data_IF_180283799572
#
_entry.id   IF_180283799572
#
_cell.length_a   1.000
_cell.length_b   1.000
_cell.length_c   1.000
_cell.angle_alpha   90.00
_cell.angle_beta   90.00
_cell.angle_gamma   90.00
#
_symmetry.space_group_name_H-M   'P 1'
#
loop_
_entity.id
_entity.type
_entity.pdbx_description
1 polymer ?
#
# COMPACT_ATOMS: atom_id res chain seq x y z
N UNK A 1 -11.81 -23.27 1.56
CA UNK A 1 -11.62 -21.91 0.73
C UNK A 1 -9.88 -21.70 0.16
N UNK A 2 -9.52 -21.45 -1.09
CA UNK A 2 -8.29 -21.25 -1.13
C UNK A 2 -7.92 -19.79 -0.92
N UNK A 3 -6.63 -19.42 -0.84
CA UNK A 3 -6.12 -17.98 -1.00
C UNK A 3 -6.43 -17.21 -2.26
N UNK A 4 -6.68 -18.05 -3.46
CA UNK A 4 -6.78 -17.11 -4.39
C UNK A 4 -9.00 -16.81 -4.21
N UNK A 5 -9.55 -17.86 -3.89
CA UNK A 5 -11.14 -17.16 -3.65
C UNK A 5 -11.01 -15.97 -2.17
N UNK A 6 -10.13 -16.02 -1.44
CA UNK A 6 -10.12 -15.13 -0.29
C UNK A 6 -10.02 -13.84 -0.52
N UNK A 7 -9.04 -13.80 -2.19
CA UNK A 7 -8.27 -12.23 -2.59
C UNK A 7 -9.63 -12.17 -3.26
N UNK A 8 -10.45 -13.02 -4.10
CA UNK A 8 -11.06 -12.07 -4.58
C UNK A 8 -12.23 -11.84 -3.88
N UNK A 9 -12.72 -12.15 -2.63
CA UNK A 9 -13.63 -11.65 -1.53
C UNK A 9 -13.73 -10.37 -1.63
N UNK A 10 -11.91 -10.02 -1.50
CA UNK A 10 -11.53 -8.90 -0.75
C UNK A 10 -11.50 -7.68 -2.60
N UNK A 11 -11.48 -8.41 -3.40
CA UNK A 11 -11.09 -7.40 -4.49
C UNK A 11 -11.48 -6.26 -4.17
N UNK A 12 -12.77 -6.18 -4.63
CA UNK A 12 -14.42 -4.87 -4.13
C UNK A 12 -13.33 -3.96 -3.67
N UNK A 13 -13.29 -4.03 -2.65
CA UNK A 13 -12.76 -2.85 -1.60
C UNK A 13 -11.25 -2.37 -1.62
N UNK A 14 -10.97 -3.54 -2.35
CA UNK A 14 -9.15 -3.09 -2.75
C UNK A 14 -9.26 -2.42 -4.17
N UNK A 15 -10.51 -2.56 -5.29
CA UNK A 15 -10.47 -1.96 -6.32
C UNK A 15 -10.83 -0.40 -5.68
N UNK A 16 -11.75 -0.28 -4.52
CA UNK A 16 -11.77 1.09 -3.94
C UNK A 16 -10.78 1.78 -3.71
N UNK A 17 -9.90 1.09 -2.67
CA UNK A 17 -8.84 1.89 -2.27
C UNK A 17 -8.24 1.94 -3.37
N UNK A 18 -7.62 1.29 -4.45
CA UNK A 18 -6.37 1.69 -5.67
C UNK A 18 -7.46 3.16 -6.29
N UNK A 19 -8.67 2.88 -6.76
CA UNK A 19 -9.36 4.30 -6.91
C UNK A 19 -9.38 5.30 -6.60
N UNK A 20 -9.36 5.77 -4.78
CA UNK A 20 -9.38 6.62 -4.04
C UNK A 20 -7.52 7.06 -4.34
N UNK A 21 -7.04 5.88 -4.39
CA UNK A 21 -5.34 6.40 -4.37
C UNK A 21 -5.18 6.95 -6.03
N UNK A 22 -5.44 6.57 -6.90
CA UNK A 22 -6.01 7.11 -8.34
C UNK A 22 -6.04 8.69 -8.47
N UNK A 23 -7.47 8.65 -7.79
CA UNK A 23 -8.05 10.26 -8.27
C UNK A 23 -7.50 10.90 -7.41
N UNK A 24 -6.43 10.93 -6.00
CA UNK A 24 -5.58 11.91 -5.46
C UNK A 24 -4.36 11.55 -5.08
N UNK A 25 -3.62 11.64 -6.36
CA UNK A 25 -2.09 11.53 -6.06
C UNK A 25 -0.99 11.91 -5.69
N UNK A 26 -0.10 12.10 -5.36
CA UNK A 26 0.70 12.51 -4.22
C UNK A 26 2.18 12.28 -4.76
N UNK A 27 3.16 13.70 -4.80
CA UNK A 27 4.47 13.18 -5.84
C UNK A 27 5.45 13.78 -4.35
N UNK A 28 6.47 12.19 -4.78
CA UNK A 28 7.68 13.00 -3.63
C UNK A 28 7.97 11.95 -2.15
N UNK A 29 8.11 12.83 -1.31
CA UNK A 29 8.95 12.70 0.18
C UNK A 29 7.11 12.37 0.76
N UNK A 30 6.49 13.56 0.62
CA UNK A 30 5.51 13.98 1.56
C UNK A 30 4.06 13.70 1.12
N UNK A 31 3.36 12.52 1.25
CA UNK A 31 2.14 11.73 0.82
C UNK A 31 1.16 11.78 2.08
N UNK A 32 0.81 12.77 2.74
CA UNK A 32 -0.11 12.52 3.38
C UNK A 32 -1.63 12.18 3.35
N UNK A 33 -2.07 12.48 2.38
CA UNK A 33 -3.16 12.07 2.07
C UNK A 33 -3.30 9.83 1.59
N UNK A 34 -2.01 9.95 0.90
CA UNK A 34 -1.68 8.54 0.49
C UNK A 34 -1.53 7.74 1.24
N UNK A 35 -0.64 8.30 2.57
CA UNK A 35 -0.43 7.43 4.26
C UNK A 35 -1.66 7.52 4.83
N UNK A 36 -2.61 8.59 4.81
CA UNK A 36 -4.04 8.36 5.68
C UNK A 36 -4.82 7.41 4.71
N UNK A 37 -4.69 6.81 3.89
CA UNK A 37 -5.85 5.93 2.55
C UNK A 37 -4.68 4.69 3.46
N UNK A 38 -3.99 4.39 3.42
CA UNK A 38 -3.02 3.48 4.05
C UNK A 38 -3.14 2.83 4.96
N UNK A 39 -2.69 3.58 6.21
CA UNK A 39 -3.30 3.74 7.62
C UNK A 39 -4.95 3.09 7.76
N UNK A 40 -5.95 3.93 6.77
CA UNK A 40 -7.12 3.21 7.17
C UNK A 40 -7.87 1.77 6.34
N UNK A 41 -6.89 1.43 5.41
CA UNK A 41 -6.90 -0.05 5.25
C UNK A 41 -6.57 -0.72 5.80
N UNK A 42 -4.89 -0.85 6.56
CA UNK A 42 -4.62 -1.62 7.70
C UNK A 42 -5.68 -1.31 8.96
N UNK A 43 -6.16 -0.89 9.36
CA UNK A 43 -7.20 -0.71 10.35
C UNK A 43 -7.66 -2.05 10.69
N UNK A 44 -7.25 -2.25 12.42
CA UNK A 44 -8.02 -3.16 12.63
C UNK A 44 -7.40 -4.72 12.35
N UNK A 45 -6.23 -4.62 11.67
CA UNK A 45 -5.36 -5.35 11.42
C UNK A 45 -4.17 -5.83 12.77
N UNK A 46 -3.52 -6.94 13.21
CA UNK A 46 -2.82 -7.41 13.93
C UNK A 46 -1.59 -7.04 13.89
N UNK A 47 -1.59 -5.58 13.41
CA UNK A 47 0.15 -5.47 12.92
C UNK A 47 0.30 -4.37 13.84
N UNK A 48 1.92 -4.36 13.92
CA UNK A 48 2.68 -3.30 14.68
C UNK A 48 3.22 -2.26 13.41
N UNK A 49 2.35 -0.90 13.37
CA UNK A 49 2.53 0.30 12.59
C UNK A 49 3.51 0.63 13.71
N UNK A 50 4.32 1.07 12.64
CA UNK A 50 5.02 2.57 12.14
C UNK A 50 4.90 4.10 10.91
N UNK A 51 5.47 5.01 11.53
CA UNK A 51 5.68 5.34 10.14
C UNK A 51 6.68 6.54 10.40
N UNK A 52 7.02 6.79 9.10
CA UNK A 52 8.25 7.71 8.91
C UNK A 52 8.74 9.01 9.89
N UNK A 53 9.32 9.69 10.33
CA UNK A 53 9.57 10.90 10.75
C UNK A 53 9.97 11.94 10.15
N UNK A 54 10.37 12.18 8.99
CA UNK A 54 10.43 12.60 7.74
C UNK A 54 9.68 12.65 6.37
N UNK A 55 9.57 11.38 6.31
CA UNK A 55 8.49 11.02 5.33
C UNK A 55 7.35 10.37 5.74
N UNK A 56 6.57 10.46 4.54
CA UNK A 56 5.07 10.08 5.07
C UNK A 56 5.25 7.70 4.37
N UNK A 57 6.33 7.77 5.03
CA UNK A 57 6.12 6.14 4.93
C UNK A 57 5.57 5.19 5.79
N UNK A 58 4.95 4.29 5.13
CA UNK A 58 4.46 3.25 6.94
C UNK A 58 5.33 2.06 6.80
N UNK A 59 5.75 1.61 7.84
CA UNK A 59 5.89 0.02 8.33
C UNK A 59 5.01 -0.70 8.55
N UNK A 60 4.69 -1.57 8.47
CA UNK A 60 3.37 -2.56 9.52
C UNK A 60 4.42 -3.81 9.41
N UNK A 61 4.27 -4.76 11.06
CA UNK A 61 5.06 -5.68 10.67
C UNK A 61 3.59 -6.70 11.69
N UNK A 62 3.67 -7.72 10.85
CA UNK A 62 3.07 -8.84 10.95
C UNK A 62 3.97 -10.16 12.11
N UNK A 63 3.91 -10.71 12.93
CA UNK A 63 4.22 -11.74 13.71
C UNK A 63 3.44 -12.66 13.95
N UNK A 64 3.97 -13.56 12.74
CA UNK A 64 3.44 -15.08 12.95
C UNK A 64 3.28 -15.80 14.23
N UNK A 65 2.17 -16.52 13.85
CA UNK A 65 2.44 -17.57 15.35
C UNK A 65 3.35 -18.94 15.23
N UNK A 66 3.81 -18.71 14.78
CA UNK A 66 5.41 -20.07 14.87
C UNK A 66 6.41 -19.28 14.15
N UNK A 67 7.73 -19.72 14.53
CA UNK A 67 8.87 -19.32 14.23
C UNK A 67 9.04 -19.58 12.45
N UNK A 68 9.75 -18.88 12.22
CA UNK A 68 10.32 -19.02 10.78
C UNK A 68 10.99 -17.57 10.36
N UNK A 69 11.23 -17.37 9.17
CA UNK A 69 12.19 -16.01 8.57
C UNK A 69 11.10 -14.95 8.71
N UNK A 70 11.68 -13.96 8.66
CA UNK A 70 11.65 -12.56 8.79
C UNK A 70 11.29 -12.25 7.24
N UNK A 71 10.42 -12.10 6.15
CA UNK A 71 10.26 -11.63 5.20
C UNK A 71 9.97 -10.07 4.92
N UNK A 72 10.37 -9.31 4.14
CA UNK A 72 9.83 -7.96 3.89
C UNK A 72 9.08 -8.12 2.07
N UNK A 73 7.84 -7.22 2.00
CA UNK A 73 7.40 -7.19 0.88
C UNK A 73 6.71 -5.78 0.82
N UNK A 74 7.40 -4.88 -0.26
CA UNK A 74 7.65 -3.75 -0.38
C UNK A 74 6.48 -2.90 -1.53
N UNK A 75 5.96 -1.76 -1.26
CA UNK A 75 4.82 -1.21 -2.40
C UNK A 75 4.89 0.14 -2.12
N UNK A 76 5.20 0.69 -3.24
CA UNK A 76 5.55 2.12 -3.78
C UNK A 76 4.65 3.06 -3.65
N UNK A 77 4.48 4.55 -3.55
CA UNK A 77 3.30 5.15 -2.82
C UNK A 77 3.06 6.61 -3.82
N UNK A 78 4.28 7.07 -4.57
CA UNK A 78 4.39 8.27 -5.18
C UNK A 78 3.47 8.26 -6.49
N UNK A 79 3.47 9.23 -6.96
CA UNK A 79 3.10 9.55 -8.25
C UNK A 79 4.02 10.56 -9.02
N UNK A 80 3.39 10.44 -10.46
CA UNK A 80 4.77 11.06 -11.34
C UNK A 80 3.71 12.31 -11.61
N UNK A 81 4.76 13.34 -11.92
CA UNK A 81 4.32 15.12 -12.55
C UNK A 81 3.97 14.99 -13.98
N UNK A 82 2.96 14.37 -14.21
CA UNK A 82 2.48 14.10 -15.40
C UNK A 82 0.76 14.47 -15.59
N UNK A 83 0.64 14.80 -16.17
CA UNK A 83 -1.12 15.23 -16.70
C UNK A 83 -2.08 14.48 -17.59
N UNK A 84 -2.64 13.25 -16.27
CA UNK A 84 -3.41 12.38 -16.88
C UNK A 84 -4.68 12.67 -18.07
N UNK A 85 -5.16 12.01 -18.79
CA UNK A 85 -5.48 12.01 -19.67
C UNK A 85 -6.27 10.20 -20.18
N UNK A 86 -6.53 9.53 -19.45
CA UNK A 86 -6.97 8.51 -19.65
C UNK A 86 -8.35 8.53 -20.42
N UNK A 87 -8.94 9.22 -19.42
CA UNK A 87 -10.55 9.51 -19.34
C UNK A 87 -11.42 8.25 -18.66
N UNK A 88 -10.72 7.53 -17.72
CA UNK A 88 -11.21 6.66 -16.61
C UNK A 88 -11.83 7.39 -15.48
N UNK A 89 -13.22 6.54 -15.07
CA UNK A 89 -14.11 7.25 -14.19
C UNK A 89 -13.11 7.90 -12.63
N UNK A 90 -12.10 7.29 -12.39
CA UNK A 90 -11.67 7.50 -11.36
C UNK A 90 -10.28 8.40 -11.79
N UNK A 91 -10.21 8.90 -12.84
CA UNK A 91 -9.16 9.68 -12.98
C UNK A 91 -8.68 10.31 -12.17
N UNK A 92 -6.94 11.36 -11.89
CA UNK A 92 -6.57 11.88 -11.30
C UNK A 92 -7.70 13.50 -10.94
N UNK A 93 -7.59 13.92 -9.69
CA UNK A 93 -8.20 15.06 -9.71
C UNK A 93 -7.56 16.24 -9.29
N UNK A 94 -5.92 15.84 -9.38
CA UNK A 94 -4.71 16.89 -8.96
C UNK A 94 -4.34 17.49 -10.31
N UNK A 95 -4.50 17.92 -10.56
CA UNK A 95 -3.70 18.44 -12.39
C UNK A 95 -2.00 18.86 -12.56
N UNK A 96 -1.55 18.08 -13.05
CA UNK A 96 -0.83 17.76 -13.27
C UNK A 96 0.37 16.55 -12.68
N UNK A 97 -0.39 15.75 -11.98
CA UNK A 97 -0.15 14.18 -11.16
C UNK A 97 -1.41 13.84 -11.50
N UNK A 98 -0.42 12.28 -12.11
CA UNK A 98 -1.00 10.84 -12.07
C UNK A 98 -0.22 10.01 -11.68
N UNK A 99 -0.71 8.60 -10.73
CA UNK A 99 -0.04 7.60 -10.91
C UNK A 99 0.04 6.62 -12.18
N UNK A 100 0.93 6.87 -13.07
CA UNK A 100 1.27 6.80 -14.71
C UNK A 100 2.38 5.18 -14.34
N UNK A 101 3.16 5.28 -13.77
CA UNK A 101 3.82 4.34 -13.05
C UNK A 101 3.00 2.66 -12.23
N UNK A 102 1.73 2.88 -12.05
CA UNK A 102 1.31 1.67 -11.24
C UNK A 102 1.16 1.57 -10.16
N UNK A 103 2.10 3.13 -9.03
CA UNK A 103 2.13 2.75 -7.80
C UNK A 103 1.05 2.52 -6.69
N UNK A 104 -0.16 2.81 -7.18
CA UNK A 104 -1.47 2.87 -6.66
C UNK A 104 -1.73 1.28 -6.69
N UNK A 105 -1.80 0.89 -7.57
CA UNK A 105 -2.09 -0.84 -7.55
C UNK A 105 -1.00 -1.28 -6.72
N UNK A 106 0.79 -1.39 -6.45
CA UNK A 106 1.62 -1.83 -5.88
C UNK A 106 1.16 -1.53 -4.26
N UNK A 107 0.75 -0.17 -3.74
CA UNK A 107 0.28 -0.06 -2.93
C UNK A 107 -1.04 -0.93 -2.44
N UNK A 108 -2.03 -0.91 -3.15
CA UNK A 108 -3.17 -1.65 -3.10
C UNK A 108 -3.10 -3.19 -2.74
N UNK A 109 -2.20 -4.02 -3.40
CA UNK A 109 -1.98 -4.93 -3.60
C UNK A 109 -1.05 -5.21 -2.44
N UNK A 110 -0.18 -3.98 -2.05
CA UNK A 110 0.64 -4.40 -0.34
C UNK A 110 -0.65 -4.36 0.59
N UNK A 111 -1.50 -3.66 0.55
CA UNK A 111 -2.52 -3.97 1.45
C UNK A 111 -3.31 -4.82 1.79
N UNK A 112 -3.78 -5.30 0.64
CA UNK A 112 -4.62 -6.47 0.30
C UNK A 112 -3.59 -7.72 1.09
N UNK A 113 -2.57 -7.95 0.75
CA UNK A 113 -1.27 -9.08 1.12
C UNK A 113 -1.32 -8.63 2.60
N UNK A 114 -1.60 -7.73 3.08
CA UNK A 114 -1.26 -7.47 4.36
C UNK A 114 -2.74 -8.28 5.37
N UNK A 115 -3.79 -7.68 4.54
CA UNK A 115 -5.12 -8.55 5.12
C UNK A 115 -4.98 -9.69 5.04
N UNK A 116 -4.53 -10.20 4.28
CA UNK A 116 -4.53 -11.51 3.83
C UNK A 116 -3.57 -12.72 4.64
N UNK A 117 -2.90 -12.19 4.72
CA UNK A 117 -1.70 -12.82 5.69
C UNK A 117 -2.11 -12.40 7.53
N UNK A 118 -2.74 -11.06 7.48
CA UNK A 118 -3.53 -11.20 9.26
C UNK A 118 -4.39 -12.32 9.27
N UNK A 119 -5.33 -12.51 8.51
CA UNK A 119 -6.23 -13.40 8.52
C UNK A 119 -6.15 -15.05 8.91
N UNK A 120 -4.02 -15.20 8.68
CA UNK A 120 -3.50 -16.43 9.11
C UNK A 120 -2.22 -16.04 9.88
N UNK A 121 -2.69 -15.03 10.95
CA UNK A 121 -1.25 -14.82 11.65
C UNK A 121 -0.98 -16.18 12.10
N UNK A 122 -2.19 -16.97 12.84
CA UNK A 122 -1.68 -18.49 13.74
C UNK A 122 -0.73 -19.18 13.08
N UNK A 123 -1.33 -19.12 12.07
CA UNK A 123 -0.68 -20.42 10.99
C UNK A 123 0.90 -20.03 10.43
N UNK A 124 1.02 -18.41 10.49
CA UNK A 124 2.22 -17.88 9.70
C UNK A 124 3.60 -18.18 10.45
N UNK A 125 4.05 -18.70 9.69
CA UNK A 125 5.86 -18.96 10.37
C UNK A 125 6.52 -17.24 10.03
N UNK A 126 6.72 -17.45 11.35
CA UNK A 126 7.94 -15.84 11.16
C UNK A 126 7.11 -14.43 10.79
N UNK A 127 7.84 -13.23 10.30
CA UNK A 127 7.37 -12.38 10.55
C UNK A 127 7.26 -11.94 9.07
N UNK A 128 6.46 -10.74 8.66
CA UNK A 128 6.39 -10.38 7.41
C UNK A 128 6.65 -8.66 7.88
N UNK A 129 7.26 -8.40 7.35
CA UNK A 129 7.48 -6.49 7.56
C UNK A 129 7.05 -6.20 5.88
N UNK A 130 5.73 -5.45 6.27
CA UNK A 130 5.09 -4.50 4.84
C UNK A 130 5.30 -3.92 4.89
N UNK A 131 6.48 -2.67 3.75
CA UNK A 131 6.99 -1.18 3.57
C UNK A 131 5.97 -0.77 2.13
N UNK A 132 5.50 0.17 3.25
CA UNK A 132 5.29 1.06 1.84
C UNK A 132 6.05 2.28 1.61
N UNK A 133 6.70 3.04 1.16
CA UNK A 133 7.39 3.39 0.48
C UNK A 133 7.19 4.84 -0.40
N UNK A 134 7.43 6.32 -0.17
CA UNK A 134 7.91 7.41 -0.82
C UNK A 134 8.36 7.61 -1.82
N UNK A 135 8.36 8.16 -2.32
CA UNK A 135 9.82 8.68 -3.07
C UNK A 135 10.28 8.04 -4.02
N UNK A 136 9.97 6.74 -4.74
CA UNK A 136 10.62 5.58 -5.55
C UNK A 136 11.07 6.40 -6.65
N UNK A 137 10.26 7.49 -7.06
CA UNK A 137 10.54 7.74 -8.66
C UNK A 137 11.58 9.13 -8.40
N UNK A 138 12.32 8.84 -7.94
CA UNK A 138 13.90 9.90 -7.72
C UNK A 138 14.04 10.18 -7.00
N UNK A 139 13.31 10.29 -5.36
CA UNK A 139 14.01 10.64 -4.04
C UNK A 139 14.94 10.22 -3.84
N UNK A 140 15.08 8.66 -3.74
CA UNK A 140 15.64 7.88 -2.63
C UNK A 140 15.01 7.49 -1.41
N UNK A 141 13.44 7.29 -1.68
CA UNK A 141 12.90 7.14 -0.25
C UNK A 141 12.90 6.30 0.35
N UNK A 142 13.98 5.47 0.12
CA UNK A 142 14.32 4.15 0.67
C UNK A 142 15.42 4.35 1.52
N UNK A 143 16.31 5.35 1.64
CA UNK A 143 17.76 5.37 1.85
C UNK A 143 17.49 5.99 3.57
#
# INVERSE_FOLDING_TARGET
>A
MTLRDEAAAVAGDLAELRHALHAEPEIGYDLPKTQSKVLGALDGLPLEISTGDKLTSVTAVLRGGRPGPVVLLRGDMDALPIKEATGVPFTSRIDGAMHACGHDLHTTMLAGAARLLSARQADLPGTVIFMFQPAEEGGGGAR
#
